data_IF_432899655436
#
_entry.id   IF_432899655436
#
_cell.length_a   1.000
_cell.length_b   1.000
_cell.length_c   1.000
_cell.angle_alpha   90.00
_cell.angle_beta   90.00
_cell.angle_gamma   90.00
#
_symmetry.space_group_name_H-M   'P 1'
#
loop_
_entity.id
_entity.type
_entity.pdbx_description
1 polymer ?
#
# COMPACT_ATOMS: atom_id res chain seq x y z
N UNK A 1 3.36 -0.63 6.03
CA UNK A 1 2.28 -0.87 4.92
C UNK A 1 1.24 0.56 5.16
N UNK A 2 1.02 1.08 3.92
CA UNK A 2 -0.07 2.55 4.13
C UNK A 2 -1.60 1.95 4.04
N UNK A 3 -2.49 2.81 4.90
CA UNK A 3 -3.48 1.93 5.46
C UNK A 3 -4.40 4.13 5.15
N UNK A 4 -5.48 3.82 4.81
CA UNK A 4 -6.47 5.03 4.71
C UNK A 4 -7.82 4.68 5.07
N UNK A 5 -8.84 4.89 5.93
CA UNK A 5 -9.65 4.61 6.49
C UNK A 5 -11.02 5.83 5.81
N UNK A 6 -11.82 5.84 5.47
CA UNK A 6 -12.61 6.77 5.09
C UNK A 6 -14.08 6.46 4.38
N UNK A 7 -14.84 7.79 4.25
CA UNK A 7 -16.60 7.26 3.87
C UNK A 7 -16.27 7.52 2.26
N UNK A 8 -15.21 8.14 1.91
CA UNK A 8 -14.90 8.88 0.39
C UNK A 8 -13.86 8.17 0.03
N UNK A 9 -13.74 7.76 -1.23
CA UNK A 9 -12.69 6.74 -1.98
C UNK A 9 -11.99 7.84 -2.64
N UNK A 10 -12.05 9.25 -3.09
CA UNK A 10 -11.11 9.77 -3.15
C UNK A 10 -10.49 10.35 -1.96
N UNK A 11 -10.97 11.15 -0.84
CA UNK A 11 -10.36 11.62 0.61
C UNK A 11 -9.44 10.38 0.38
N UNK A 12 -9.49 8.94 0.71
CA UNK A 12 -8.88 7.77 1.12
C UNK A 12 -7.83 7.66 0.31
N UNK A 13 -7.95 8.01 -0.73
CA UNK A 13 -6.57 7.85 -2.09
C UNK A 13 -5.85 9.08 -1.86
N UNK A 14 -6.26 10.18 -1.83
CA UNK A 14 -5.17 11.18 -1.43
C UNK A 14 -4.84 10.79 -0.39
N UNK A 15 -5.25 10.33 1.07
CA UNK A 15 -4.69 10.42 2.32
C UNK A 15 -3.83 9.31 2.47
N UNK A 16 -3.90 8.23 1.61
CA UNK A 16 -3.09 6.88 1.23
C UNK A 16 -1.89 7.25 -0.18
N UNK A 17 -2.11 8.22 -0.86
CA UNK A 17 -0.52 8.90 -1.35
C UNK A 17 0.03 9.79 -0.52
N UNK A 18 -0.59 10.34 0.13
CA UNK A 18 0.52 11.23 0.98
C UNK A 18 1.72 10.65 2.17
N UNK A 19 0.44 9.23 2.58
CA UNK A 19 1.39 8.42 3.10
C UNK A 19 2.29 8.01 2.78
N UNK A 20 2.22 7.71 1.25
CA UNK A 20 3.19 6.82 0.54
C UNK A 20 4.44 8.04 0.26
N UNK A 21 4.30 9.29 0.05
CA UNK A 21 5.64 10.48 0.02
C UNK A 21 5.79 10.78 1.12
N UNK A 22 5.55 10.65 2.28
CA UNK A 22 6.27 10.45 3.67
C UNK A 22 7.01 9.34 3.83
N UNK A 23 6.52 8.31 3.31
CA UNK A 23 7.49 7.22 3.88
C UNK A 23 8.34 6.54 2.89
N UNK A 24 8.32 7.29 1.57
CA UNK A 24 9.29 6.75 0.49
C UNK A 24 9.53 8.36 0.22
N UNK A 25 10.10 8.64 -1.21
CA UNK A 25 10.73 9.76 -1.85
C UNK A 25 9.35 11.19 -1.67
N UNK A 26 9.73 11.88 -1.25
CA UNK A 26 9.04 13.10 -1.19
C UNK A 26 8.69 13.98 -2.59
N UNK A 27 9.72 13.82 -3.22
CA UNK A 27 9.73 14.73 -4.51
C UNK A 27 9.52 13.81 -5.72
N UNK A 28 9.47 12.56 -5.64
CA UNK A 28 8.71 11.55 -6.72
C UNK A 28 8.29 10.32 -6.27
N UNK A 29 7.01 10.70 -7.22
CA UNK A 29 6.40 9.21 -6.43
C UNK A 29 6.57 7.58 -6.77
N UNK A 30 7.20 6.87 -6.13
CA UNK A 30 7.10 5.49 -6.51
C UNK A 30 6.34 5.07 -8.04
N UNK A 31 6.93 3.93 -8.84
CA UNK A 31 6.02 3.48 -9.19
C UNK A 31 4.49 2.34 -8.77
N UNK A 32 3.48 2.67 -9.46
CA UNK A 32 2.23 2.50 -8.48
C UNK A 32 1.67 1.47 -9.68
N UNK A 33 0.83 0.13 -9.39
CA UNK A 33 -0.20 -0.38 -9.85
C UNK A 33 -1.66 -0.62 -9.06
N UNK A 34 -2.30 -0.02 -9.89
CA UNK A 34 -3.37 0.03 -9.29
C UNK A 34 -5.26 -0.81 -10.25
N UNK A 35 -5.93 -0.90 -9.14
CA UNK A 35 -7.35 -1.26 -10.44
C UNK A 35 -7.35 -0.18 -11.16
N UNK A 36 -8.61 -0.36 -11.75
CA UNK A 36 -9.21 0.68 -12.60
C UNK A 36 -9.97 1.71 -11.87
N UNK A 37 -9.74 2.01 -10.74
CA UNK A 37 -10.00 3.14 -10.24
C UNK A 37 -9.31 4.62 -10.38
N UNK A 38 -9.87 5.72 -10.88
CA UNK A 38 -9.69 6.70 -11.48
C UNK A 38 -8.96 7.67 -10.29
N UNK A 39 -9.47 7.86 -9.15
CA UNK A 39 -9.05 8.49 -7.84
C UNK A 39 -7.24 8.17 -7.49
N UNK A 40 -7.18 6.80 -7.81
CA UNK A 40 -5.41 6.93 -7.61
C UNK A 40 -4.71 8.02 -8.54
N UNK A 41 -4.69 7.89 -9.72
CA UNK A 41 -3.91 8.33 -10.83
C UNK A 41 -4.17 9.91 -10.25
N UNK A 42 -5.12 10.40 -10.35
CA UNK A 42 -5.88 11.78 -9.54
C UNK A 42 -5.07 11.92 -8.01
N UNK A 43 -5.15 11.33 -7.18
CA UNK A 43 -4.67 11.40 -6.08
C UNK A 43 -2.98 11.37 -6.05
N UNK A 44 -2.42 10.78 -7.26
CA UNK A 44 -1.24 10.40 -7.36
C UNK A 44 -0.58 12.01 -7.91
N UNK A 45 -1.31 12.62 -8.81
CA UNK A 45 -1.07 13.84 -9.53
C UNK A 45 -1.26 14.95 -8.21
N UNK A 46 -2.37 14.89 -7.51
CA UNK A 46 -2.17 15.71 -6.58
C UNK A 46 -1.43 15.94 -5.43
N UNK A 47 -1.12 14.83 -5.24
CA UNK A 47 0.86 14.71 -4.01
C UNK A 47 1.51 15.26 -4.73
N UNK A 48 2.00 15.23 -6.28
CA UNK A 48 3.39 15.06 -6.53
C UNK A 48 3.43 15.84 -7.48
N UNK A 49 2.33 16.38 -8.36
CA UNK A 49 2.15 17.45 -9.60
C UNK A 49 2.47 18.44 -9.48
N UNK A 50 3.52 19.02 -10.69
CA UNK A 50 3.72 20.36 -10.59
C UNK A 50 2.78 21.33 -11.18
N UNK A 51 2.70 22.54 -11.04
CA UNK A 51 2.18 23.54 -11.70
C UNK A 51 3.69 24.06 -13.01
N UNK A 52 3.14 23.68 -14.13
CA UNK A 52 3.91 24.76 -15.25
C UNK A 52 4.66 25.85 -14.70
N UNK A 53 5.26 26.25 -15.18
CA UNK A 53 6.10 27.36 -15.33
C UNK A 53 5.33 28.48 -15.61
N UNK A 54 5.37 29.69 -15.35
CA UNK A 54 4.37 30.65 -15.64
C UNK A 54 5.21 31.68 -16.00
N UNK A 55 5.25 31.60 -17.12
CA UNK A 55 6.46 33.07 -17.94
C UNK A 55 5.61 34.77 -18.04
N UNK A 56 4.18 34.79 -17.09
CA UNK A 56 3.69 36.12 -16.81
C UNK A 56 2.86 36.45 -18.36
N UNK A 57 2.68 35.73 -19.19
CA UNK A 57 1.48 35.93 -20.13
C UNK A 57 0.92 35.26 -20.57
N UNK A 58 -0.78 35.63 -20.30
CA UNK A 58 -1.83 34.92 -20.29
C UNK A 58 -2.27 34.18 -19.10
N UNK A 59 -3.13 33.18 -19.40
CA UNK A 59 -3.95 33.03 -17.87
C UNK A 59 -3.04 31.68 -16.76
N UNK A 60 -2.64 31.88 -15.91
CA UNK A 60 -1.85 31.50 -15.14
C UNK A 60 -2.51 29.52 -15.09
N UNK A 61 -1.48 28.57 -15.12
CA UNK A 61 -1.54 27.34 -15.21
C UNK A 61 -2.52 26.65 -14.00
N UNK A 62 -3.36 26.22 -14.07
CA UNK A 62 -4.40 25.67 -12.62
C UNK A 62 -3.98 24.16 -12.58
N UNK A 63 -3.96 23.31 -14.10
CA UNK A 63 -3.74 22.36 -13.49
C UNK A 63 -2.05 21.45 -13.39
N UNK A 64 -2.12 20.97 -12.33
CA UNK A 64 -0.97 20.21 -12.38
C UNK A 64 -0.53 19.70 -13.26
N UNK A 65 1.01 19.14 -13.55
CA UNK A 65 1.22 18.37 -14.73
C UNK A 65 2.07 17.11 -13.52
N UNK A 66 2.19 16.04 -14.39
CA UNK A 66 2.87 14.46 -13.80
C UNK A 66 4.61 14.86 -14.50
N UNK A 67 5.32 14.86 -13.50
CA UNK A 67 6.60 14.04 -13.90
C UNK A 67 7.10 13.20 -15.12
N UNK A 68 7.62 13.23 -15.81
CA UNK A 68 8.01 12.39 -16.93
C UNK A 68 8.80 11.21 -16.54
N UNK A 69 8.95 11.06 -15.87
CA UNK A 69 9.89 9.53 -14.92
C UNK A 69 8.51 8.59 -14.24
N UNK A 70 7.07 9.15 -14.56
CA UNK A 70 6.16 8.83 -13.39
C UNK A 70 5.28 7.47 -14.18
N UNK A 71 5.38 6.78 -13.16
CA UNK A 71 5.16 5.25 -13.56
C UNK A 71 3.68 4.80 -12.83
N UNK A 72 2.46 4.80 -14.06
CA UNK A 72 1.46 4.57 -12.98
C UNK A 72 0.22 3.86 -14.32
N UNK A 73 0.08 2.29 -13.63
CA UNK A 73 -0.38 1.54 -14.41
C UNK A 73 -1.69 1.02 -13.94
N UNK A 74 -2.66 1.04 -13.88
CA UNK A 74 -4.13 0.79 -14.33
C UNK A 74 -4.54 -0.90 -14.45
N UNK A 75 -5.40 -2.04 -13.84
CA UNK A 75 -5.29 -3.16 -13.98
C UNK A 75 -6.62 -3.43 -13.99
N UNK A 76 -7.29 -3.82 -15.19
CA UNK A 76 -8.90 -4.05 -14.80
C UNK A 76 -8.81 -5.74 -15.07
N UNK A 77 -9.35 -6.19 -14.46
CA UNK A 77 -10.42 -7.74 -14.24
C UNK A 77 -11.62 -7.95 -15.39
N UNK A 78 -11.08 -8.69 -15.91
CA UNK A 78 -13.10 -8.98 -16.48
C UNK A 78 -13.42 -10.24 -16.36
N UNK A 79 -14.46 -10.32 -16.03
CA UNK A 79 -15.15 -11.76 -15.40
C UNK A 79 -16.44 -11.36 -15.64
N UNK A 80 -16.98 -13.25 -15.81
CA UNK A 80 -18.14 -13.53 -16.51
C UNK A 80 -18.37 -14.98 -15.46
N UNK A 81 -19.55 -14.61 -15.05
CA UNK A 81 -19.86 -16.38 -14.56
C UNK A 81 -18.63 -16.48 -12.60
N UNK A 82 -18.41 -15.70 -12.38
CA UNK A 82 -17.52 -15.32 -11.52
C UNK A 82 -15.87 -15.95 -11.85
N UNK A 83 -15.53 -15.94 -13.17
CA UNK A 83 -14.14 -16.70 -13.81
C UNK A 83 -13.91 -15.67 -14.29
N UNK A 84 -12.86 -15.60 -14.30
CA UNK A 84 -11.60 -14.23 -14.85
C UNK A 84 -11.89 -15.08 -16.51
N UNK A 85 -12.16 -13.92 -17.40
CA UNK A 85 -11.73 -14.05 -18.69
C UNK A 85 -11.26 -13.42 -19.77
N UNK A 86 -10.75 -12.04 -18.94
CA UNK A 86 -9.44 -11.45 -19.75
C UNK A 86 -9.19 -10.12 -18.32
N UNK A 87 -8.00 -9.64 -18.94
CA UNK A 87 -7.17 -8.73 -18.23
C UNK A 87 -7.12 -7.88 -19.06
N UNK A 88 -7.56 -6.18 -18.78
CA UNK A 88 -7.08 -5.25 -19.77
C UNK A 88 -5.95 -4.25 -18.75
N UNK A 89 -5.34 -3.24 -19.66
CA UNK A 89 -4.43 -2.57 -18.77
C UNK A 89 -4.42 -1.36 -19.42
N UNK A 90 -4.42 -0.24 -18.61
CA UNK A 90 -4.12 1.38 -19.11
C UNK A 90 -2.96 1.50 -18.41
N UNK A 91 -2.17 2.43 -18.83
CA UNK A 91 -0.99 3.42 -17.98
C UNK A 91 -1.59 4.87 -18.93
N UNK A 92 -1.25 5.22 -17.05
CA UNK A 92 -1.75 6.64 -17.03
C UNK A 92 -0.90 7.75 -17.19
N UNK A 93 0.65 7.10 -16.21
CA UNK A 93 1.80 8.00 -16.82
C UNK A 93 2.57 7.21 -17.08
N UNK A 94 3.52 7.75 -16.99
CA UNK A 94 4.94 6.50 -18.14
C UNK A 94 4.71 5.64 -19.65
N UNK A 95 5.93 5.17 -19.77
CA UNK A 95 5.93 4.58 -21.05
C UNK A 95 5.14 2.61 -20.76
N UNK A 96 4.71 2.93 -22.00
CA UNK A 96 3.61 1.38 -21.41
C UNK A 96 4.58 0.48 -21.78
N UNK A 97 5.68 0.47 -21.96
CA UNK A 97 6.50 -0.89 -21.89
C UNK A 97 7.23 -1.17 -20.81
N UNK A 98 7.76 -0.03 -20.66
CA UNK A 98 8.20 0.36 -19.16
C UNK A 98 7.56 0.08 -17.89
N UNK A 99 6.20 0.66 -17.90
CA UNK A 99 5.30 0.08 -16.94
C UNK A 99 5.08 -1.13 -16.75
N UNK A 100 5.12 -1.96 -17.99
CA UNK A 100 4.60 -3.32 -17.98
C UNK A 100 5.93 -4.07 -17.01
N UNK A 101 6.96 -3.94 -17.75
CA UNK A 101 7.61 -4.50 -17.55
C UNK A 101 8.52 -4.35 -15.69
N UNK A 102 8.04 -3.39 -15.24
CA UNK A 102 8.47 -3.13 -14.24
C UNK A 102 7.39 -3.25 -12.80
N UNK A 103 5.84 -3.41 -13.41
CA UNK A 103 4.53 -3.56 -12.36
C UNK A 103 4.33 -4.89 -12.95
N UNK A 104 4.68 -5.65 -14.06
CA UNK A 104 4.03 -6.39 -14.43
C UNK A 104 1.98 -5.95 -14.76
N UNK A 105 1.32 -7.36 -15.06
CA UNK A 105 -0.19 -7.19 -15.07
C UNK A 105 -0.85 -7.53 -14.25
N UNK A 106 0.18 -7.70 -12.74
CA UNK A 106 -0.64 -8.49 -11.51
C UNK A 106 -1.08 -7.91 -10.66
N UNK A 107 -2.23 -7.50 -10.09
CA UNK A 107 -2.85 -6.79 -8.57
C UNK A 107 -2.96 -8.08 -7.62
N UNK A 108 -2.26 -9.47 -8.16
CA UNK A 108 -2.50 -10.28 -6.78
C UNK A 108 -2.10 -10.02 -5.52
N UNK A 109 -0.76 -9.89 -5.72
CA UNK A 109 -0.04 -9.27 -4.37
C UNK A 109 -1.39 -8.41 -3.29
N UNK A 110 -1.85 -7.32 -3.69
CA UNK A 110 -2.72 -6.29 -3.07
C UNK A 110 -4.27 -7.14 -2.64
N UNK A 111 -4.69 -8.22 -3.74
CA UNK A 111 -5.48 -8.69 -3.45
C UNK A 111 -5.21 -9.82 -2.44
N UNK A 112 -4.60 -10.46 -2.39
CA UNK A 112 -3.72 -11.68 -1.39
C UNK A 112 -3.93 -10.41 -0.16
N UNK A 113 -3.22 -9.77 -0.08
CA UNK A 113 -3.21 -8.75 1.18
C UNK A 113 -4.58 -8.34 1.58
N UNK A 114 -5.39 -7.96 0.70
CA UNK A 114 -6.90 -7.49 1.35
C UNK A 114 -7.51 -8.93 1.60
N UNK A 115 -7.04 -10.35 1.14
CA UNK A 115 -8.10 -11.55 1.64
C UNK A 115 -7.09 -11.23 2.92
N UNK A 116 -6.34 -11.47 3.31
CA UNK A 116 -5.07 -11.87 4.33
C UNK A 116 -5.98 -10.76 5.66
N UNK A 117 -5.96 -9.73 5.33
CA UNK A 117 -6.42 -8.52 6.54
C UNK A 117 -8.05 -8.71 6.61
N UNK A 118 -8.63 -9.54 5.52
CA UNK A 118 -10.23 -9.47 5.87
C UNK A 118 -10.35 -11.13 6.50
N UNK A 119 -9.64 -11.79 6.43
CA UNK A 119 -9.16 -13.02 7.21
C UNK A 119 -8.96 -13.13 8.94
N UNK A 120 -8.13 -12.24 9.17
CA UNK A 120 -7.13 -11.69 10.33
C UNK A 120 -8.16 -10.92 11.07
N UNK A 121 -8.92 -9.87 10.49
CA UNK A 121 -10.13 -8.83 11.32
C UNK A 121 -11.26 -9.05 10.65
N UNK A 122 -12.08 -9.40 11.77
CA UNK A 122 -13.48 -9.74 11.65
C UNK A 122 -14.13 -8.33 10.89
N UNK A 123 -13.41 -7.25 11.45
CA UNK A 123 -14.59 -6.10 11.31
C UNK A 123 -14.29 -5.42 9.73
N UNK A 124 -13.06 -6.34 9.26
CA UNK A 124 -13.12 -6.14 7.64
C UNK A 124 -13.63 -6.74 6.74
N UNK A 125 -14.04 -8.13 7.17
CA UNK A 125 -15.42 -9.00 6.56
C UNK A 125 -16.22 -8.08 5.21
N UNK A 126 -16.57 -8.62 4.18
CA UNK A 126 -17.92 -7.84 3.49
C UNK A 126 -18.66 -8.26 4.06
N UNK A 127 -20.24 -7.63 4.36
CA UNK A 127 -21.59 -7.89 4.58
C UNK A 127 -21.31 -8.71 5.80
N UNK A 128 -20.26 -8.55 7.22
CA UNK A 128 -20.46 -9.42 8.35
C UNK A 128 -21.12 -8.21 9.30
N UNK A 129 -21.69 -8.85 10.18
CA UNK A 129 -22.20 -8.07 11.44
C UNK A 129 -21.93 -7.65 12.38
N UNK A 130 -20.14 -7.79 12.33
CA UNK A 130 -19.31 -7.58 13.00
C UNK A 130 -18.69 -6.21 12.68
N UNK A 131 -19.07 -5.26 11.67
CA UNK A 131 -18.54 -3.91 10.85
C UNK A 131 -18.38 -3.21 12.86
N UNK A 132 -17.34 -2.35 12.50
CA UNK A 132 -17.01 -1.16 13.24
C UNK A 132 -18.19 0.33 13.09
N UNK A 133 -18.58 0.03 14.17
CA UNK A 133 -19.35 1.04 14.01
C UNK A 133 -18.56 2.82 14.49
N UNK A 134 -17.29 2.30 15.83
CA UNK A 134 -16.87 3.52 15.48
C UNK A 134 -15.40 3.53 15.04
N UNK A 135 -14.74 4.47 14.15
CA UNK A 135 -13.98 4.60 13.35
C UNK A 135 -12.55 4.40 14.10
N UNK A 136 -12.19 4.93 15.52
CA UNK A 136 -11.39 4.77 15.71
C UNK A 136 -10.87 3.19 16.78
N UNK A 137 -12.05 2.38 16.87
CA UNK A 137 -12.03 1.15 17.03
C UNK A 137 -11.25 0.25 15.59
N UNK A 138 -12.28 1.04 14.47
CA UNK A 138 -11.50 0.68 12.95
C UNK A 138 -10.24 0.65 13.03
N UNK A 139 -9.40 1.54 13.37
CA UNK A 139 -8.18 2.39 13.16
C UNK A 139 -6.79 1.16 14.01
N UNK A 140 -7.39 1.44 15.34
CA UNK A 140 -6.63 0.54 16.26
C UNK A 140 -6.75 -1.04 16.06
N UNK A 141 -7.89 -1.37 15.48
CA UNK A 141 -8.49 -2.68 14.82
C UNK A 141 -6.93 -3.22 14.00
N UNK A 142 -7.28 -2.26 12.37
CA UNK A 142 -6.16 -2.57 11.84
C UNK A 142 -4.72 -2.59 11.73
N UNK A 143 -4.44 -0.94 12.87
CA UNK A 143 -2.97 -1.07 13.25
C UNK A 143 -2.68 -2.56 14.01
N UNK A 144 -3.21 -2.96 14.70
CA UNK A 144 -3.03 -3.90 15.37
C UNK A 144 -2.86 -5.32 14.57
N UNK A 145 -3.60 -5.44 13.65
CA UNK A 145 -3.38 -6.28 12.80
C UNK A 145 -1.91 -6.19 11.45
N UNK A 146 -1.94 -5.38 11.51
CA UNK A 146 -0.63 -4.77 10.86
C UNK A 146 0.82 -4.84 11.59
N UNK A 147 0.63 -4.73 12.82
CA UNK A 147 1.63 -5.19 14.04
C UNK A 147 2.00 -6.38 13.79
N UNK A 148 1.07 -7.36 14.10
CA UNK A 148 0.38 -9.01 13.87
C UNK A 148 1.48 -9.08 12.95
N UNK A 149 0.96 -8.85 11.79
CA UNK A 149 1.08 -10.00 10.13
C UNK A 149 2.47 -9.16 9.68
N UNK A 150 3.12 -7.90 10.58
CA UNK A 150 4.44 -7.76 10.28
C UNK A 150 5.35 -8.26 11.37
N UNK A 151 5.18 -8.18 11.95
CA UNK A 151 6.36 -8.93 13.64
C UNK A 151 6.39 -9.97 13.60
N UNK A 152 5.39 -11.35 13.45
CA UNK A 152 4.97 -12.53 14.26
C UNK A 152 4.86 -13.16 13.13
N UNK A 153 4.36 -12.72 12.24
CA UNK A 153 4.07 -13.75 10.62
C UNK A 153 5.53 -14.12 9.85
N UNK A 154 5.92 -15.31 9.75
CA UNK A 154 6.80 -15.42 8.25
C UNK A 154 6.16 -15.77 7.09
N UNK A 155 7.34 -14.73 5.87
CA UNK A 155 6.79 -14.44 5.00
C UNK A 155 7.49 -15.20 3.71
N UNK A 156 7.13 -16.69 3.45
CA UNK A 156 8.45 -17.29 2.16
C UNK A 156 9.04 -16.60 1.65
N UNK A 157 8.46 -15.82 1.06
CA UNK A 157 9.24 -14.93 -0.26
C UNK A 157 10.36 -14.06 0.58
N UNK A 158 10.24 -13.94 2.00
CA UNK A 158 11.19 -13.13 2.39
C UNK A 158 12.09 -13.66 3.23
N UNK A 159 12.42 -15.37 2.64
CA UNK A 159 13.19 -16.27 3.13
C UNK A 159 14.98 -16.25 2.58
N UNK A 160 15.71 -16.13 3.35
CA UNK A 160 17.27 -16.03 3.31
C UNK A 160 18.01 -17.13 3.03
N UNK A 161 18.66 -17.68 2.09
CA UNK A 161 18.97 -18.69 1.95
C UNK A 161 20.65 -18.77 3.40
N UNK A 162 20.95 -19.68 3.75
CA UNK A 162 21.80 -19.88 4.60
C UNK A 162 22.67 -21.25 4.74
N UNK A 163 23.87 -20.91 4.76
CA UNK A 163 24.76 -21.91 4.44
C UNK A 163 25.31 -22.52 5.96
N UNK A 164 23.74 -23.09 6.32
CA UNK A 164 23.85 -23.77 7.67
C UNK A 164 23.29 -25.95 7.13
N UNK A 165 24.48 -26.22 8.48
CA UNK A 165 24.36 -27.88 7.93
C UNK A 165 22.85 -28.37 8.44
N UNK A 166 22.27 -27.47 8.83
CA UNK A 166 20.61 -27.96 9.44
C UNK A 166 19.40 -27.48 9.09
N UNK A 167 19.36 -26.38 8.42
CA UNK A 167 18.55 -25.47 7.77
C UNK A 167 19.14 -24.90 6.46
N UNK A 168 18.66 -24.79 5.05
CA UNK A 168 19.07 -24.19 4.27
C UNK A 168 18.39 -22.61 4.16
N UNK A 169 17.09 -22.76 4.84
CA UNK A 169 16.51 -21.49 5.13
C UNK A 169 15.89 -21.05 6.36
N UNK A 170 16.55 -19.41 6.30
CA UNK A 170 16.60 -19.25 7.74
C UNK A 170 14.56 -17.64 7.02
N UNK A 171 13.82 -18.07 7.93
CA UNK A 171 12.51 -17.78 7.97
C UNK A 171 12.47 -16.29 8.72
N UNK A 172 11.97 -15.10 7.92
CA UNK A 172 11.79 -13.92 8.01
C UNK A 172 10.61 -13.13 8.13
N UNK A 173 10.23 -12.77 9.44
CA UNK A 173 8.98 -11.40 8.76
C UNK A 173 9.33 -10.55 8.02
N UNK A 174 8.18 -9.18 7.85
CA UNK A 174 8.26 -8.37 7.11
C UNK A 174 9.00 -7.71 7.95
N UNK A 175 9.19 -7.08 8.95
CA UNK A 175 9.84 -6.10 10.40
C UNK A 175 11.44 -6.49 10.07
N UNK A 176 11.73 -8.20 10.35
CA UNK A 176 12.87 -8.59 9.89
C UNK A 176 13.82 -7.88 8.60
N UNK A 177 12.96 -8.40 7.27
CA UNK A 177 13.03 -7.94 5.97
C UNK A 177 13.74 -6.96 6.23
N UNK A 178 12.88 -5.48 6.80
CA UNK A 178 12.69 -4.30 6.85
C UNK A 178 14.27 -3.52 7.62
N UNK A 179 14.65 -4.58 8.48
CA UNK A 179 16.01 -4.23 9.59
C UNK A 179 15.36 -3.82 10.17
N UNK A 180 13.99 -3.73 11.09
CA UNK A 180 12.96 -3.18 12.05
C UNK A 180 13.84 -3.79 13.49
N UNK A 181 13.72 -5.57 13.18
CA UNK A 181 13.64 -6.66 14.61
C UNK A 181 14.96 -7.52 13.99
N UNK A 182 15.44 -8.32 14.57
CA UNK A 182 16.58 -9.17 14.55
C UNK A 182 15.92 -10.72 14.73
N UNK A 183 14.74 -11.02 14.69
CA UNK A 183 13.89 -12.23 15.04
C UNK A 183 12.06 -11.81 14.97
N UNK A 184 11.98 -13.33 15.25
CA UNK A 184 10.22 -13.03 14.37
C UNK A 184 9.57 -13.13 15.92
N UNK A 185 8.65 -12.02 16.26
CA UNK A 185 8.32 -11.74 17.45
C UNK A 185 6.96 -12.85 17.81
N UNK A 186 7.36 -12.90 19.03
CA UNK A 186 5.70 -13.74 19.56
C UNK A 186 4.51 -12.65 19.80
N UNK A 187 2.98 -13.50 20.02
CA UNK A 187 2.38 -12.73 20.53
C UNK A 187 2.15 -11.78 21.71
N UNK A 188 2.86 -12.90 22.69
CA UNK A 188 3.53 -12.35 23.81
C UNK A 188 4.16 -11.09 24.26
N UNK A 189 5.63 -11.44 23.18
CA UNK A 189 6.12 -10.50 23.36
C UNK A 189 5.84 -9.03 22.35
N UNK A 190 4.83 -8.65 21.64
CA UNK A 190 3.94 -7.92 21.30
C UNK A 190 3.43 -7.53 22.08
N UNK A 191 2.19 -8.27 23.04
CA UNK A 191 1.42 -7.66 23.96
C UNK A 191 2.14 -6.81 25.29
N UNK A 192 3.36 -7.34 25.60
CA UNK A 192 4.58 -6.66 26.72
C UNK A 192 5.36 -5.40 26.10
N UNK A 193 5.26 -5.21 24.95
CA UNK A 193 5.79 -3.94 24.73
C UNK A 193 4.78 -2.83 24.84
N UNK A 194 6.03 -2.06 26.40
CA UNK A 194 5.25 -1.00 26.46
C UNK A 194 5.75 0.52 25.61
N UNK A 195 4.77 1.04 25.00
CA UNK A 195 4.51 1.87 23.98
C UNK A 195 4.58 3.27 24.88
N UNK A 196 6.11 3.87 25.27
CA UNK A 196 6.14 5.30 25.77
C UNK A 196 5.04 5.81 25.06
N UNK A 197 3.87 6.77 25.11
CA UNK A 197 3.35 7.97 24.27
C UNK A 197 5.06 8.78 24.61
N UNK A 198 4.88 9.45 22.97
CA UNK A 198 5.84 11.02 22.83
C UNK A 198 5.05 11.70 24.02
N UNK A 199 6.21 11.66 25.05
CA UNK A 199 5.35 13.37 25.84
C UNK A 199 5.81 14.46 24.64
N UNK A 200 4.67 15.19 23.99
CA UNK A 200 5.04 16.10 23.47
C UNK A 200 5.22 17.38 24.30
N UNK A 201 6.13 17.47 24.78
CA UNK A 201 7.25 18.82 25.16
C UNK A 201 6.79 20.27 24.08
N UNK A 202 5.54 20.55 24.49
CA UNK A 202 5.24 21.79 23.61
C UNK A 202 6.25 23.39 24.06
#
# INVERSE_FOLDING_TARGET
MGRAIGKNEETVAKAMMAQIRDRCNPKEPPAIASDGNDSYPQAMLETWGKLPDYSGRGRPPIRKQAGRDWICLQVTKHRSGGRLIGISYRVVYGDPKEARDLLGLNTAYVERTNLTSRQMNGRMVRKTLSFSKDEEMLRASCAWEDWVYNLTRPIKSLHVEINDRQRKWQARSAAMAAGLTDHIWTIDELLMMVVCPEINTK
#
